data_IF_826359723292
#
_entry.id   IF_826359723292
#
_cell.length_a   1.000
_cell.length_b   1.000
_cell.length_c   1.000
_cell.angle_alpha   90.00
_cell.angle_beta   90.00
_cell.angle_gamma   90.00
#
_symmetry.space_group_name_H-M   'P 1'
#
loop_
_entity.id
_entity.type
_entity.pdbx_description
1 polymer ?
#
# COMPACT_ATOMS: atom_id res chain seq x y z
N UNK A 1 6.21 52.68 23.04
CA UNK A 1 5.62 51.65 22.91
C UNK A 1 6.27 49.88 21.87
N UNK A 2 6.68 49.38 22.20
CA UNK A 2 7.69 48.68 21.59
C UNK A 2 7.05 47.24 21.60
N UNK A 3 5.83 47.42 20.16
CA UNK A 3 5.19 45.89 19.83
C UNK A 3 6.17 45.09 18.93
N UNK A 4 6.79 44.04 19.71
CA UNK A 4 7.92 42.84 19.22
C UNK A 4 6.66 42.13 18.49
N UNK A 5 7.02 42.59 17.25
CA UNK A 5 6.69 41.48 16.54
C UNK A 5 7.28 40.58 15.80
N UNK A 6 7.33 39.35 16.55
CA UNK A 6 7.80 38.16 16.25
C UNK A 6 7.17 37.50 14.71
N UNK A 7 7.77 37.77 13.14
CA UNK A 7 7.44 37.12 12.57
C UNK A 7 8.93 36.21 12.02
N UNK A 8 8.48 34.97 12.52
CA UNK A 8 9.02 33.91 11.94
C UNK A 8 8.16 33.17 10.95
N UNK A 9 8.03 32.88 9.60
CA UNK A 9 6.93 32.71 8.93
C UNK A 9 7.84 32.00 7.71
N UNK A 10 9.18 31.75 7.98
CA UNK A 10 9.61 31.62 6.80
C UNK A 10 11.09 29.72 6.77
N UNK A 11 9.62 28.86 7.38
CA UNK A 11 10.20 27.52 7.95
C UNK A 11 9.25 26.51 7.35
N UNK A 12 8.12 26.71 6.78
CA UNK A 12 7.25 25.56 6.21
C UNK A 12 7.39 24.92 5.13
N UNK A 13 8.00 25.01 4.26
CA UNK A 13 8.20 24.55 3.26
C UNK A 13 9.03 23.47 3.81
N UNK A 14 10.76 24.12 4.45
CA UNK A 14 11.57 23.40 4.39
C UNK A 14 11.29 22.07 5.71
N UNK A 15 10.68 22.49 5.99
CA UNK A 15 9.74 21.25 7.19
C UNK A 15 9.31 20.29 6.69
N UNK A 16 8.35 20.75 5.68
CA UNK A 16 7.59 19.12 4.88
C UNK A 16 8.40 18.67 4.25
N UNK A 17 9.84 19.00 3.78
CA UNK A 17 10.81 18.49 2.92
C UNK A 17 11.42 17.61 4.29
N UNK A 18 12.20 18.00 5.26
CA UNK A 18 12.28 17.49 6.29
C UNK A 18 12.28 16.62 7.14
N UNK A 19 10.12 16.83 7.65
CA UNK A 19 9.73 15.93 8.40
C UNK A 19 9.71 14.22 8.00
N UNK A 20 8.99 13.85 7.09
CA UNK A 20 9.80 12.23 6.79
C UNK A 20 11.13 11.96 7.50
N UNK A 21 12.76 12.86 7.14
CA UNK A 21 13.74 12.19 7.80
C UNK A 21 13.81 12.32 9.42
N UNK A 22 13.01 13.51 9.92
CA UNK A 22 12.55 13.87 11.01
C UNK A 22 12.19 12.76 11.93
N UNK A 23 10.95 12.02 11.21
CA UNK A 23 10.53 11.29 11.80
C UNK A 23 11.02 9.72 11.96
N UNK A 24 11.59 9.36 10.37
CA UNK A 24 12.45 8.19 10.40
C UNK A 24 13.58 8.33 11.53
N UNK A 25 13.95 9.14 11.69
CA UNK A 25 15.33 9.26 12.94
C UNK A 25 14.80 9.26 14.08
N UNK A 26 13.65 9.85 14.35
CA UNK A 26 13.09 10.05 15.87
C UNK A 26 12.87 8.39 16.14
N UNK A 27 11.63 8.17 15.27
CA UNK A 27 11.03 6.55 15.38
C UNK A 27 12.09 5.49 15.45
N UNK A 28 13.65 5.62 14.24
CA UNK A 28 14.49 4.51 14.50
C UNK A 28 15.10 4.75 15.93
N UNK A 29 15.19 6.20 16.59
CA UNK A 29 16.25 6.30 17.61
C UNK A 29 15.37 5.93 18.82
N UNK A 30 14.17 5.82 18.65
CA UNK A 30 13.10 5.54 20.08
C UNK A 30 13.09 3.77 19.65
N UNK A 31 13.10 3.42 18.54
CA UNK A 31 12.96 1.88 18.55
C UNK A 31 14.76 1.25 19.03
N UNK A 32 15.98 1.80 18.90
CA UNK A 32 17.05 1.72 18.69
C UNK A 32 17.00 1.94 20.65
N UNK A 33 16.18 3.23 21.11
CA UNK A 33 16.51 2.62 22.56
C UNK A 33 15.63 1.56 23.81
N UNK A 34 14.42 1.47 23.19
CA UNK A 34 13.71 0.19 23.25
C UNK A 34 14.10 -1.27 23.08
N UNK A 35 15.20 -1.08 22.14
CA UNK A 35 16.16 -2.32 21.74
C UNK A 35 17.04 -2.43 22.57
N UNK A 36 17.80 -1.49 23.21
CA UNK A 36 18.57 -1.51 24.36
C UNK A 36 18.08 -1.21 25.61
N UNK A 37 16.99 -1.29 25.69
CA UNK A 37 16.50 -1.35 27.38
C UNK A 37 15.90 -3.34 27.52
N UNK A 38 15.22 -3.53 26.35
CA UNK A 38 14.30 -4.73 26.33
C UNK A 38 15.24 -5.69 25.76
N UNK A 39 16.72 -6.00 25.03
CA UNK A 39 16.69 -6.69 24.61
C UNK A 39 17.25 -7.70 25.93
N UNK A 40 16.79 -8.85 25.74
CA UNK A 40 17.99 -10.26 26.70
C UNK A 40 18.79 -10.29 26.67
N UNK A 41 19.63 -10.09 25.46
CA UNK A 41 20.78 -10.04 24.98
C UNK A 41 21.45 -9.20 24.94
N UNK A 42 22.69 -9.55 25.52
CA UNK A 42 23.70 -8.07 25.45
C UNK A 42 24.39 -7.30 24.42
N UNK A 43 23.69 -6.84 23.94
CA UNK A 43 23.69 -6.19 22.23
C UNK A 43 24.29 -4.58 22.97
N UNK A 44 25.48 -4.88 22.07
CA UNK A 44 26.46 -3.87 22.01
C UNK A 44 25.60 -2.20 21.23
N UNK A 45 25.79 -1.30 22.02
CA UNK A 45 24.69 0.20 21.52
C UNK A 45 25.18 0.14 19.81
N UNK A 46 26.28 -0.25 19.49
CA UNK A 46 25.64 -0.54 17.83
C UNK A 46 25.29 -1.05 17.03
N UNK A 47 25.02 -2.75 17.73
CA UNK A 47 23.86 -3.61 17.23
C UNK A 47 22.39 -3.10 17.81
N UNK A 48 22.10 -2.31 18.91
CA UNK A 48 20.87 -1.64 19.03
C UNK A 48 20.47 -0.44 18.59
N UNK A 49 21.73 0.24 17.45
CA UNK A 49 21.07 1.55 16.65
C UNK A 49 20.88 0.66 15.69
N UNK A 50 21.66 -0.33 14.67
CA UNK A 50 21.40 -1.07 13.71
C UNK A 50 20.14 -1.78 14.15
N UNK A 51 19.81 -2.56 14.83
CA UNK A 51 18.42 -2.85 15.17
C UNK A 51 17.01 -1.95 14.87
N UNK A 52 17.15 -1.18 15.64
CA UNK A 52 16.52 0.18 15.90
C UNK A 52 16.11 0.30 14.38
N UNK A 53 16.39 1.02 13.28
CA UNK A 53 16.57 1.25 12.34
C UNK A 53 16.29 0.76 11.23
N UNK A 54 16.78 -1.04 11.22
CA UNK A 54 15.72 -1.93 10.93
C UNK A 54 14.60 -2.30 10.89
N UNK A 55 13.72 -2.21 12.24
CA UNK A 55 12.60 -1.93 12.04
C UNK A 55 11.69 -1.37 11.43
N UNK A 56 12.70 0.35 11.92
CA UNK A 56 11.42 1.19 10.90
C UNK A 56 11.86 0.40 9.32
N UNK A 57 12.92 0.08 8.85
CA UNK A 57 12.88 -0.37 7.76
C UNK A 57 11.63 -1.30 7.15
N UNK A 58 11.76 -2.18 8.06
CA UNK A 58 10.67 -3.29 8.27
C UNK A 58 9.18 -2.77 8.03
N UNK A 59 8.61 -2.04 8.88
CA UNK A 59 7.77 -1.04 8.52
C UNK A 59 7.70 -0.67 7.37
N UNK A 60 8.51 -0.24 7.14
CA UNK A 60 7.96 0.50 5.13
C UNK A 60 8.11 -0.44 4.46
N UNK A 61 8.88 -1.44 4.31
CA UNK A 61 8.96 -2.38 3.63
C UNK A 61 7.64 -3.18 3.62
N UNK A 62 6.30 -3.60 4.86
CA UNK A 62 5.66 -4.23 5.14
C UNK A 62 4.22 -3.04 4.92
N UNK A 63 4.73 -1.97 4.89
CA UNK A 63 3.46 -1.12 4.38
C UNK A 63 3.45 -1.16 2.79
N UNK A 64 4.37 -0.94 1.85
CA UNK A 64 4.58 -1.34 0.75
C UNK A 64 3.82 -2.73 0.04
N UNK A 65 4.63 -4.01 0.97
CA UNK A 65 4.53 -5.40 1.05
C UNK A 65 2.90 -5.44 1.28
N UNK A 66 2.27 -5.01 1.82
CA UNK A 66 0.55 -5.11 2.42
C UNK A 66 -0.14 -4.13 1.25
N UNK A 67 0.35 -3.14 0.67
CA UNK A 67 -0.12 -2.33 -0.32
C UNK A 67 -0.27 -3.01 -1.93
N UNK A 68 1.28 -3.84 -2.41
CA UNK A 68 0.89 -4.81 -2.99
C UNK A 68 0.20 -5.94 -3.06
N UNK A 69 0.30 -6.47 -1.65
CA UNK A 69 -0.52 -7.17 -1.90
C UNK A 69 -2.41 -7.60 -1.57
N UNK A 70 -2.71 -6.39 -1.23
CA UNK A 70 -4.32 -5.48 -1.83
C UNK A 70 -4.21 -5.03 -3.41
N UNK A 71 -3.37 -5.17 -3.60
CA UNK A 71 -3.76 -4.57 -5.06
C UNK A 71 -3.77 -6.43 -5.80
N UNK A 72 -2.91 -6.82 -5.60
CA UNK A 72 -2.78 -8.50 -5.97
C UNK A 72 -3.85 -9.38 -5.79
N UNK A 73 -4.47 -8.95 -4.63
CA UNK A 73 -5.92 -9.53 -4.02
C UNK A 73 -7.02 -9.34 -4.72
N UNK A 74 -6.82 -7.94 -4.75
CA UNK A 74 -8.23 -7.13 -5.77
C UNK A 74 -7.66 -7.95 -7.22
N UNK A 75 -6.84 -8.22 -7.88
CA UNK A 75 -6.76 -8.70 -9.33
C UNK A 75 -6.96 -10.11 -9.13
N UNK A 76 -6.65 -10.61 -7.62
CA UNK A 76 -6.86 -12.36 -7.96
C UNK A 76 -8.82 -12.43 -8.03
N UNK A 77 -9.43 -11.29 -7.21
CA UNK A 77 -10.89 -11.17 -7.08
C UNK A 77 -11.21 -11.34 -8.39
N UNK A 78 -10.89 -10.20 -8.94
CA UNK A 78 -11.28 -10.41 -10.62
C UNK A 78 -11.34 -11.23 -11.71
N UNK A 79 -9.66 -11.65 -11.61
CA UNK A 79 -10.07 -13.03 -12.37
C UNK A 79 -9.82 -14.11 -12.11
N UNK A 80 -10.44 -14.42 -11.14
CA UNK A 80 -11.53 -15.28 -10.65
C UNK A 80 -13.01 -15.48 -10.61
N UNK A 81 -13.44 -14.12 -10.62
CA UNK A 81 -15.00 -13.80 -11.49
C UNK A 81 -14.56 -14.03 -13.05
N UNK A 82 -13.95 -13.65 -13.28
CA UNK A 82 -13.80 -13.70 -15.22
C UNK A 82 -14.02 -15.10 -15.40
N UNK A 83 -13.01 -15.92 -14.31
CA UNK A 83 -13.33 -17.37 -14.96
C UNK A 83 -14.11 -18.29 -15.00
N UNK A 84 -14.83 -17.96 -13.51
CA UNK A 84 -16.61 -18.24 -13.50
C UNK A 84 -17.84 -17.66 -14.68
N UNK A 85 -17.44 -16.28 -14.98
CA UNK A 85 -18.26 -15.63 -15.84
C UNK A 85 -18.06 -15.33 -17.17
N UNK A 86 -16.98 -16.46 -17.67
CA UNK A 86 -16.26 -16.33 -19.04
C UNK A 86 -17.60 -16.84 -19.80
N UNK A 87 -17.31 -18.79 -19.49
CA UNK A 87 -18.20 -19.75 -20.09
C UNK A 87 -19.56 -19.36 -20.17
N UNK A 88 -20.01 -18.17 -18.94
CA UNK A 88 -21.52 -18.37 -18.73
C UNK A 88 -21.97 -17.04 -19.99
N UNK A 89 -21.02 -16.68 -20.08
CA UNK A 89 -21.22 -15.48 -21.49
C UNK A 89 -21.36 -15.87 -22.46
N UNK A 90 -20.74 -16.80 -22.89
CA UNK A 90 -19.85 -17.69 -24.22
C UNK A 90 -21.57 -18.74 -24.62
N UNK A 91 -22.28 -19.05 -23.23
CA UNK A 91 -23.25 -19.73 -23.65
C UNK A 91 -24.15 -19.07 -23.73
N UNK A 92 -24.85 -17.87 -23.12
CA UNK A 92 -25.46 -17.17 -23.54
C UNK A 92 -25.32 -16.67 -24.89
N UNK A 93 -24.13 -15.99 -25.04
CA UNK A 93 -24.49 -15.80 -26.82
C UNK A 93 -24.78 -16.56 -27.49
N UNK A 94 -23.81 -17.54 -27.57
CA UNK A 94 -24.58 -19.09 -28.51
C UNK A 94 -25.65 -19.16 -28.54
N UNK A 95 -26.37 -19.18 -27.32
CA UNK A 95 -27.85 -19.07 -27.29
C UNK A 95 -28.53 -18.03 -27.75
N UNK A 96 -28.45 -17.00 -27.94
CA UNK A 96 -28.96 -15.99 -28.61
C UNK A 96 -28.75 -16.11 -30.22
N UNK A 97 -27.36 -16.20 -30.42
CA UNK A 97 -26.67 -16.54 -31.69
C UNK A 97 -28.05 -17.50 -32.72
N UNK A 98 -28.25 -19.10 -31.90
CA UNK A 98 -28.75 -19.48 -32.23
C UNK A 98 -30.20 -19.60 -32.69
N UNK A 99 -31.15 -18.60 -31.40
CA UNK A 99 -32.07 -18.14 -31.80
C UNK A 99 -32.30 -17.22 -32.79
N UNK A 100 -31.22 -15.88 -32.55
CA UNK A 100 -31.67 -15.37 -34.30
C UNK A 100 -31.86 -15.67 -35.62
N UNK A 101 -30.75 -16.62 -35.41
CA UNK A 101 -30.80 -17.28 -36.81
C UNK A 101 -32.15 -18.20 -37.20
N UNK A 102 -32.51 -19.11 -35.98
CA UNK A 102 -33.77 -19.57 -36.48
C UNK A 102 -34.69 -17.77 -36.71
N UNK A 103 -34.75 -16.82 -36.23
CA UNK A 103 -35.86 -16.09 -36.67
C UNK A 103 -35.83 -15.32 -38.09
N UNK A 104 -34.46 -15.37 -38.49
CA UNK A 104 -33.91 -14.85 -39.76
C UNK A 104 -34.35 -15.91 -40.57
N UNK A 105 -34.75 -17.28 -40.52
CA UNK A 105 -35.40 -18.16 -41.27
C UNK A 105 -36.59 -18.36 -41.21
N UNK A 106 -37.17 -18.08 -40.38
CA UNK A 106 -38.58 -17.86 -40.15
C UNK A 106 -39.47 -16.55 -40.95
N UNK A 107 -38.47 -15.55 -40.93
CA UNK A 107 -38.98 -14.50 -41.72
C UNK A 107 -38.62 -14.37 -43.14
N UNK A 108 -38.13 -15.26 -43.98
CA UNK A 108 -37.86 -15.12 -44.90
C UNK A 108 -38.21 -16.41 -45.85
N UNK A 109 -39.37 -17.00 -45.27
CA UNK A 109 -40.58 -17.80 -46.12
C UNK A 109 -41.79 -16.91 -45.54
#
# INVERSE_FOLDING_TARGET
MAGHEVSHRSGDGAIWFWAPLIVILSVGAAFSVAAYFHSDSDLNAIEAVGTGFAGVAALIFGLFAAFFGLIMAGGAVAFSLFLVASPILTIVLLFLLLRKNKREREAAH
#
